data_IF_054265511410
#
_entry.id   IF_054265511410
#
_cell.length_a   1.000
_cell.length_b   1.000
_cell.length_c   1.000
_cell.angle_alpha   90.00
_cell.angle_beta   90.00
_cell.angle_gamma   90.00
#
_symmetry.space_group_name_H-M   'P 1'
#
loop_
_entity.id
_entity.type
_entity.pdbx_description
1 polymer ?
#
# COMPACT_ATOMS: atom_id res chain seq x y z
N UNK A 1 9.38 -25.83 -10.82
CA UNK A 1 9.02 -26.27 -12.15
C UNK A 1 7.70 -25.99 -12.35
N UNK A 2 7.16 -26.27 -13.47
CA UNK A 2 5.95 -26.58 -13.94
C UNK A 2 6.08 -27.70 -15.22
N UNK A 3 4.53 -28.32 -15.22
CA UNK A 3 4.53 -29.32 -16.53
C UNK A 3 4.68 -28.48 -17.50
N UNK A 4 5.26 -28.59 -18.31
CA UNK A 4 5.17 -28.28 -20.06
C UNK A 4 5.30 -29.05 -21.20
N UNK A 5 4.17 -29.97 -21.44
CA UNK A 5 4.20 -31.05 -22.54
C UNK A 5 4.38 -32.02 -21.47
N UNK A 6 4.83 -32.94 -21.64
CA UNK A 6 5.59 -34.23 -21.36
C UNK A 6 6.21 -33.77 -20.89
N UNK A 7 7.24 -33.01 -20.07
CA UNK A 7 7.94 -32.65 -19.39
C UNK A 7 8.27 -31.91 -18.58
N UNK A 8 9.22 -31.56 -17.62
CA UNK A 8 9.25 -30.19 -16.61
C UNK A 8 10.02 -29.23 -16.91
N UNK A 9 9.68 -28.19 -16.99
CA UNK A 9 11.01 -27.25 -16.95
C UNK A 9 10.82 -25.96 -15.81
N UNK A 10 11.91 -25.57 -15.61
CA UNK A 10 11.99 -24.45 -14.53
C UNK A 10 11.05 -23.51 -14.84
N UNK A 11 10.73 -22.54 -13.71
CA UNK A 11 10.26 -21.48 -13.49
C UNK A 11 11.04 -20.60 -13.04
N UNK A 12 11.69 -19.33 -13.85
CA UNK A 12 12.16 -18.59 -13.43
C UNK A 12 11.69 -17.01 -12.84
N UNK A 13 12.35 -16.04 -12.22
CA UNK A 13 11.61 -15.07 -12.28
C UNK A 13 11.45 -13.80 -13.01
N UNK A 14 12.15 -14.78 -14.52
CA UNK A 14 12.22 -13.82 -16.06
C UNK A 14 10.91 -13.85 -16.48
N UNK A 15 10.49 -15.20 -16.32
CA UNK A 15 9.04 -16.60 -16.54
C UNK A 15 7.81 -15.52 -16.39
N UNK A 16 8.00 -15.59 -15.12
CA UNK A 16 6.82 -14.88 -13.90
C UNK A 16 6.90 -13.31 -14.55
N UNK A 17 7.76 -12.70 -14.90
CA UNK A 17 7.77 -11.29 -15.06
C UNK A 17 7.27 -10.98 -16.81
N UNK A 18 7.72 -11.38 -17.65
CA UNK A 18 7.55 -11.67 -18.32
C UNK A 18 5.78 -12.14 -18.70
N UNK A 19 5.20 -12.69 -18.23
CA UNK A 19 4.57 -13.34 -18.16
C UNK A 19 3.10 -12.29 -17.68
N UNK A 20 3.67 -11.87 -16.54
CA UNK A 20 2.72 -10.45 -15.83
C UNK A 20 2.67 -9.21 -16.81
N UNK A 21 4.06 -9.01 -17.67
CA UNK A 21 3.95 -7.87 -18.30
C UNK A 21 2.50 -7.84 -19.45
N UNK A 22 3.07 -9.46 -20.09
CA UNK A 22 1.84 -9.38 -21.07
C UNK A 22 -0.10 -9.01 -20.76
N UNK A 23 0.01 -9.15 -18.82
CA UNK A 23 -1.10 -9.48 -18.21
C UNK A 23 -1.70 -7.77 -18.24
N UNK A 24 -0.50 -6.61 -17.68
CA UNK A 24 -0.99 -5.91 -16.95
C UNK A 24 -0.27 -4.30 -17.98
N UNK A 25 0.73 -4.83 -18.69
CA UNK A 25 1.90 -3.85 -19.24
C UNK A 25 2.95 -4.01 -19.16
N UNK A 26 3.77 -3.08 -19.87
CA UNK A 26 5.20 -3.28 -19.46
C UNK A 26 6.04 -2.33 -17.98
N UNK A 27 5.17 -1.32 -18.48
CA UNK A 27 5.38 -0.36 -16.94
C UNK A 27 5.27 -1.04 -15.68
N UNK A 28 4.95 -2.06 -15.36
CA UNK A 28 4.71 -3.08 -14.68
C UNK A 28 5.69 -4.25 -13.58
N UNK A 29 5.84 -4.98 -12.76
CA UNK A 29 6.50 -6.26 -12.50
C UNK A 29 6.06 -6.41 -11.39
N UNK A 30 6.36 -8.31 -11.09
CA UNK A 30 5.87 -8.99 -10.19
C UNK A 30 5.91 -8.20 -8.99
N UNK A 31 6.70 -7.43 -8.50
CA UNK A 31 7.11 -6.82 -7.59
C UNK A 31 6.06 -5.77 -6.99
N UNK A 32 5.20 -5.26 -8.39
CA UNK A 32 4.04 -4.14 -7.83
C UNK A 32 3.30 -5.28 -7.26
N UNK A 33 2.56 -5.83 -7.27
CA UNK A 33 2.06 -6.59 -6.39
C UNK A 33 2.49 -6.86 -4.75
N UNK A 34 3.40 -7.04 -4.28
CA UNK A 34 3.91 -7.07 -2.87
C UNK A 34 3.74 -5.61 -2.96
N UNK A 35 4.05 -4.33 -3.63
CA UNK A 35 3.90 -2.65 -3.13
C UNK A 35 2.33 -2.35 -3.06
N UNK A 36 1.75 -3.09 -3.55
CA UNK A 36 0.23 -2.89 -3.81
C UNK A 36 -0.03 -3.20 -2.11
N UNK A 37 -0.01 -4.64 -2.01
CA UNK A 37 -0.48 -5.48 -0.79
C UNK A 37 0.28 -4.96 0.21
N UNK A 38 1.53 -4.68 0.31
CA UNK A 38 2.35 -3.94 1.75
C UNK A 38 1.42 -2.59 1.86
N UNK A 39 1.44 -1.56 1.11
CA UNK A 39 0.36 -0.51 0.92
C UNK A 39 -1.44 -0.06 1.66
N UNK A 40 -2.12 -1.70 1.38
CA UNK A 40 -2.85 -1.60 1.95
C UNK A 40 -2.64 -2.12 3.27
N UNK A 41 -2.16 -3.69 3.82
CA UNK A 41 -1.89 -3.67 4.80
C UNK A 41 -1.72 -2.64 5.66
N UNK A 42 -0.73 -1.15 5.10
CA UNK A 42 -0.46 -0.43 6.37
C UNK A 42 -1.06 0.27 6.26
N UNK A 43 -2.38 0.90 5.42
CA UNK A 43 -3.47 1.62 4.97
C UNK A 43 -4.65 0.85 6.67
N UNK A 44 -4.58 -0.45 6.30
CA UNK A 44 -5.72 -1.03 7.14
C UNK A 44 -4.80 -0.85 8.82
N UNK A 45 -3.51 -1.31 8.94
CA UNK A 45 -3.32 -1.00 10.42
C UNK A 45 -3.26 0.33 10.91
N UNK A 46 -2.98 1.49 10.18
CA UNK A 46 -3.13 2.88 10.12
C UNK A 46 -4.24 2.93 11.05
N UNK A 47 -5.67 2.10 10.27
CA UNK A 47 -6.91 2.47 10.44
C UNK A 47 -7.28 2.07 11.84
N UNK A 48 -6.59 1.04 12.31
CA UNK A 48 -6.90 0.30 13.62
C UNK A 48 -5.85 1.07 14.93
N UNK A 49 -4.75 1.78 14.74
CA UNK A 49 -4.06 2.49 15.48
C UNK A 49 -4.71 4.07 16.05
N UNK A 50 -3.83 3.82 17.38
CA UNK A 50 -4.29 5.67 17.57
C UNK A 50 -4.11 6.25 16.79
N UNK A 51 -4.99 7.49 16.99
CA UNK A 51 -4.61 9.00 16.27
C UNK A 51 -3.70 9.80 16.99
N UNK A 52 -3.08 9.92 15.92
CA UNK A 52 -1.89 11.12 15.91
C UNK A 52 -1.83 12.65 16.62
N UNK A 53 -1.61 12.03 18.17
CA UNK A 53 -2.31 13.06 19.21
C UNK A 53 -1.06 13.77 18.98
N UNK A 54 -0.07 13.47 19.02
CA UNK A 54 1.62 14.03 19.19
C UNK A 54 2.20 13.46 18.22
N UNK A 55 3.41 13.90 18.24
CA UNK A 55 4.52 13.77 17.14
C UNK A 55 5.32 12.40 17.77
N UNK A 56 5.19 11.57 19.05
CA UNK A 56 5.86 10.98 20.23
C UNK A 56 5.08 9.86 19.29
N UNK A 57 3.68 9.98 19.67
CA UNK A 57 2.26 8.73 19.39
C UNK A 57 2.79 8.44 18.13
N UNK A 58 2.82 9.53 17.01
CA UNK A 58 2.82 9.44 15.55
C UNK A 58 3.73 8.37 15.05
N UNK A 59 5.03 8.99 15.58
CA UNK A 59 6.42 8.14 15.15
C UNK A 59 6.64 6.66 16.07
N UNK A 60 5.67 6.65 17.10
CA UNK A 60 5.67 4.59 17.90
C UNK A 60 4.29 3.98 16.82
N UNK A 61 3.26 4.64 16.34
CA UNK A 61 2.51 4.02 15.53
C UNK A 61 3.06 3.78 14.42
N UNK A 62 3.85 4.65 13.62
CA UNK A 62 4.36 4.10 12.04
C UNK A 62 5.35 3.14 12.00
N UNK A 63 6.14 3.05 12.87
CA UNK A 63 7.33 2.23 13.40
C UNK A 63 6.79 1.14 13.64
N UNK A 64 5.32 0.60 14.55
CA UNK A 64 4.80 -0.24 14.65
C UNK A 64 3.94 -0.76 13.22
N UNK A 65 3.69 -0.05 12.44
CA UNK A 65 2.77 -0.82 11.77
C UNK A 65 4.28 -0.97 10.51
N UNK A 66 5.10 -0.46 10.52
CA UNK A 66 6.54 -1.00 9.41
C UNK A 66 6.66 -2.29 10.07
N UNK A 67 6.78 -2.07 11.24
CA UNK A 67 7.53 -3.54 11.77
C UNK A 67 6.29 -4.80 11.53
N UNK A 68 4.79 -4.75 11.95
CA UNK A 68 3.71 -5.01 11.13
C UNK A 68 3.68 -6.01 9.62
N UNK A 69 3.67 -5.00 8.88
CA UNK A 69 3.95 -4.97 7.47
C UNK A 69 5.71 -5.78 7.10
N UNK A 70 6.43 -5.65 7.65
CA UNK A 70 7.30 -6.18 7.53
C UNK A 70 7.89 -8.05 7.92
N UNK A 71 7.15 -7.89 9.01
CA UNK A 71 6.84 -9.37 9.03
C UNK A 71 5.90 -9.92 8.14
N UNK A 72 4.67 -9.32 7.62
CA UNK A 72 3.94 -10.28 6.80
C UNK A 72 4.60 -10.20 5.76
N UNK A 73 5.21 -9.54 4.76
CA UNK A 73 6.52 -9.46 3.83
C UNK A 73 7.68 -10.18 4.08
N UNK A 74 8.00 -10.94 5.09
CA UNK A 74 9.32 -11.36 5.42
C UNK A 74 10.37 -10.68 4.94
N UNK A 75 10.35 -9.06 5.38
CA UNK A 75 11.42 -7.44 5.34
C UNK A 75 11.80 -7.43 6.22
N UNK A 76 12.72 -6.66 6.45
CA UNK A 76 12.97 -5.55 7.27
C UNK A 76 11.97 -4.59 7.08
N UNK A 77 12.14 -3.73 8.71
CA UNK A 77 10.85 -2.64 8.60
C UNK A 77 11.48 -1.33 7.65
N UNK A 78 12.77 -0.96 7.32
CA UNK A 78 13.65 -0.26 6.66
C UNK A 78 12.95 -0.37 4.83
N UNK A 79 12.93 -1.98 4.78
CA UNK A 79 13.05 -2.42 3.59
C UNK A 79 11.04 -2.09 3.14
N UNK A 80 10.53 -2.68 3.87
CA UNK A 80 8.99 -2.04 3.63
C UNK A 80 8.63 -1.22 3.87
N UNK A 81 9.18 -0.04 4.36
CA UNK A 81 8.94 1.98 4.37
C UNK A 81 9.31 1.65 2.88
N UNK A 82 10.41 1.62 2.40
CA UNK A 82 11.24 2.00 1.48
C UNK A 82 10.82 2.06 0.19
N UNK A 83 10.20 0.49 0.25
CA UNK A 83 10.12 -0.26 -1.07
C UNK A 83 8.59 -1.05 -1.35
N UNK A 84 7.62 -1.31 -0.36
CA UNK A 84 6.45 -1.68 -0.45
C UNK A 84 5.34 -1.26 -0.22
N UNK A 85 5.49 0.14 0.79
CA UNK A 85 4.60 0.66 1.39
C UNK A 85 4.64 2.29 0.60
N UNK A 86 3.74 2.69 0.21
CA UNK A 86 3.46 3.83 -0.44
C UNK A 86 2.86 5.13 0.59
N UNK A 87 3.85 5.95 0.46
CA UNK A 87 4.41 7.05 1.76
C UNK A 87 3.37 7.58 1.65
N UNK A 88 2.13 7.94 1.22
CA UNK A 88 0.76 8.27 0.85
C UNK A 88 -0.43 8.13 1.84
N UNK A 89 -0.08 6.62 2.64
CA UNK A 89 -1.01 6.20 3.50
C UNK A 89 -0.43 6.66 4.93
N UNK A 90 0.86 7.21 5.03
CA UNK A 90 1.92 7.38 6.17
C UNK A 90 1.02 8.60 6.44
N UNK A 91 1.23 9.67 5.28
CA UNK A 91 0.51 10.96 5.02
C UNK A 91 -0.66 11.41 5.36
N UNK A 92 -1.90 10.27 5.06
CA UNK A 92 -3.25 9.87 5.33
C UNK A 92 -3.36 9.68 6.74
N UNK A 93 -2.52 8.90 7.42
CA UNK A 93 -2.46 8.25 8.56
C UNK A 93 -2.49 10.13 9.69
N UNK A 94 -1.08 10.95 9.26
CA UNK A 94 -0.57 11.96 10.01
C UNK A 94 -1.77 13.19 9.94
N UNK A 95 -2.41 12.91 8.91
CA UNK A 95 -3.76 14.06 8.32
C UNK A 95 -4.95 13.68 8.87
N UNK A 96 -4.76 12.76 9.61
CA UNK A 96 -6.19 12.33 10.10
C UNK A 96 -7.23 11.37 9.24
N UNK A 97 -6.55 11.35 8.02
CA UNK A 97 -7.31 10.50 7.05
C UNK A 97 -7.03 8.92 6.85
N UNK A 98 -8.04 8.29 7.09
CA UNK A 98 -7.86 6.48 7.47
C UNK A 98 -9.04 6.12 6.17
N UNK A 99 -9.18 4.80 6.50
CA UNK A 99 -9.54 3.94 5.62
C UNK A 99 -10.72 2.85 6.77
N UNK A 100 -10.71 3.41 8.33
CA UNK A 100 -12.01 2.88 8.71
C UNK A 100 -12.88 2.52 8.96
N UNK A 101 -13.83 3.43 8.28
CA UNK A 101 -14.88 3.32 7.75
C UNK A 101 -15.12 1.94 6.87
N UNK A 102 -13.97 1.76 5.74
CA UNK A 102 -13.86 0.62 5.11
C UNK A 102 -13.52 -0.59 5.66
N UNK A 103 -12.19 -0.59 6.61
CA UNK A 103 -12.00 -1.71 7.67
C UNK A 103 -13.42 -2.28 8.38
N UNK A 104 -14.22 -1.39 9.33
CA UNK A 104 -15.62 -1.96 10.12
C UNK A 104 -16.33 -2.47 8.77
N UNK A 105 -16.09 -2.02 7.44
CA UNK A 105 -17.26 -2.66 6.69
C UNK A 105 -16.32 -3.94 6.12
N UNK A 106 -15.33 -4.35 5.94
CA UNK A 106 -14.58 -5.58 5.95
C UNK A 106 -14.11 -6.40 6.95
N UNK A 107 -14.47 -5.73 8.13
CA UNK A 107 -15.15 -6.92 8.84
C UNK A 107 -15.91 -7.92 8.91
N UNK A 108 -17.18 -6.97 8.54
CA UNK A 108 -18.76 -7.86 8.31
C UNK A 108 -18.74 -8.13 6.94
N UNK A 109 -17.75 -8.67 6.11
CA UNK A 109 -17.84 -8.85 4.92
C UNK A 109 -17.94 -10.43 5.33
N UNK A 110 -18.79 -10.88 4.56
CA UNK A 110 -19.13 -12.70 4.61
C UNK A 110 -18.14 -13.76 4.22
N UNK A 111 -17.05 -12.82 2.60
CA UNK A 111 -15.95 -13.41 2.11
C UNK A 111 -14.90 -12.58 2.21
N UNK A 112 -13.45 -13.42 2.30
CA UNK A 112 -12.02 -13.05 2.56
C UNK A 112 -12.18 -11.87 1.21
N UNK A 113 -12.44 -12.55 -0.36
CA UNK A 113 -12.13 -11.81 -1.60
C UNK A 113 -12.87 -10.56 -0.81
N UNK A 114 -14.60 -10.10 -0.67
CA UNK A 114 -15.23 -9.10 -0.56
C UNK A 114 -14.66 -8.47 0.42
N UNK A 115 -13.61 -8.51 1.62
CA UNK A 115 -13.27 -8.36 2.63
C UNK A 115 -12.21 -7.12 1.95
N UNK A 116 -10.68 -8.03 1.01
CA UNK A 116 -10.05 -7.47 0.26
C UNK A 116 -10.26 -6.60 -0.92
N UNK A 117 -11.39 -6.89 -1.37
CA UNK A 117 -11.49 -5.70 -2.11
C UNK A 117 -12.11 -4.35 -1.66
N UNK A 118 -12.77 -4.50 -0.86
CA UNK A 118 -12.90 -3.13 0.07
C UNK A 118 -12.16 -2.12 0.21
N UNK A 119 -11.38 -3.06 1.17
CA UNK A 119 -10.05 -2.84 1.66
C UNK A 119 -8.85 -2.14 0.71
N UNK A 120 -8.79 -3.01 -0.66
CA UNK A 120 -8.30 -2.31 -1.50
C UNK A 120 -8.62 -0.84 -2.69
N UNK A 121 -9.96 -1.22 -2.48
CA UNK A 121 -10.82 0.15 -2.88
C UNK A 121 -10.21 1.26 -2.30
N UNK A 122 -10.98 1.20 -0.72
CA UNK A 122 -10.20 2.22 -0.30
C UNK A 122 -8.80 2.89 -0.29
N UNK A 123 -8.09 1.92 -0.02
CA UNK A 123 -6.73 2.62 -0.07
C UNK A 123 -6.46 3.22 -1.14
N UNK A 124 -6.96 2.88 -2.50
CA UNK A 124 -6.40 3.37 -3.78
C UNK A 124 -7.48 5.02 -3.80
N UNK A 125 -8.58 5.11 -3.29
CA UNK A 125 -8.85 6.46 -3.04
C UNK A 125 -8.39 7.34 -1.70
N UNK A 126 -7.81 7.03 -0.94
CA UNK A 126 -6.92 7.30 -0.13
C UNK A 126 -5.80 7.95 -0.62
N UNK A 127 -4.64 6.68 -1.11
CA UNK A 127 -3.57 7.54 -1.89
C UNK A 127 -3.93 8.72 -3.29
N UNK A 128 -5.14 8.07 -3.75
CA UNK A 128 -5.75 8.77 -5.20
C UNK A 128 -5.93 10.87 -4.14
N UNK A 129 -6.57 10.62 -3.25
CA UNK A 129 -6.93 11.87 -2.45
C UNK A 129 -5.80 12.54 -1.78
N UNK A 130 -4.85 12.22 -1.34
CA UNK A 130 -3.76 13.08 -1.08
C UNK A 130 -2.78 13.26 -2.02
N UNK A 131 -2.39 12.41 -3.32
CA UNK A 131 -1.81 12.83 -4.15
C UNK A 131 -2.28 14.44 -4.91
N UNK A 132 -3.90 14.24 -4.82
CA UNK A 132 -4.17 15.37 -5.61
C UNK A 132 -4.57 16.59 -4.71
N UNK A 133 -3.98 17.09 -3.34
CA UNK A 133 -4.22 17.42 -2.10
C UNK A 133 -2.38 18.01 -2.05
N UNK A 134 -1.66 17.16 -2.99
CA UNK A 134 -0.48 17.67 -2.88
C UNK A 134 -0.10 18.48 -3.92
N UNK A 135 -0.81 18.16 -5.08
CA UNK A 135 -0.77 18.31 -6.12
C UNK A 135 -1.08 20.32 -6.59
N UNK A 136 -2.57 20.57 -5.17
CA UNK A 136 -3.04 21.77 -5.63
C UNK A 136 -2.43 22.52 -4.50
N UNK A 137 -1.77 22.03 -3.70
CA UNK A 137 -0.96 22.23 -2.64
C UNK A 137 0.57 22.84 -3.18
N UNK A 138 0.91 22.19 -4.41
CA UNK A 138 2.27 23.03 -4.66
C UNK A 138 1.82 23.63 -6.23
N UNK A 139 0.41 23.78 -6.50
CA UNK A 139 0.21 24.86 -7.57
C UNK A 139 0.27 26.49 -7.37
N UNK A 140 0.28 26.70 -6.20
CA UNK A 140 -0.11 28.27 -5.73
C UNK A 140 0.99 29.23 -6.06
N UNK A 141 1.29 29.82 -6.64
CA UNK A 141 2.17 30.57 -6.90
C UNK A 141 2.45 31.66 -5.75
N UNK A 142 3.84 31.84 -5.71
CA UNK A 142 4.52 32.68 -4.40
C UNK A 142 3.89 34.34 -5.14
N UNK A 143 3.18 34.74 -4.21
CA UNK A 143 2.61 36.58 -4.74
C UNK A 143 3.76 36.87 -4.78
N UNK A 144 4.48 37.48 -5.68
CA UNK A 144 4.97 38.49 -5.56
C UNK A 144 4.82 40.09 -5.15
N UNK A 145 5.31 40.47 -3.50
CA UNK A 145 4.92 41.31 -3.06
C UNK A 145 5.86 42.34 -4.04
N UNK A 146 5.51 43.43 -4.98
CA UNK A 146 5.61 44.74 -5.10
C UNK A 146 5.59 45.88 -4.13
#
# INVERSE_FOLDING_TARGET
MCRNGPGWADIRADDLNARFKELVGNDYTVKDLRTWHGTVLAAAAFADADPPVSQRVTKRVEAAVMREVAEELGNTAAVARGSYIDPRVVTGYEQRMTIAAAVRRARRARRPAAAQQILEKATRLLVQRIAKGQSASGSRPLARTA
#
